data_IF_047021089277
#
_entry.id   IF_047021089277
#
_cell.length_a   1.000
_cell.length_b   1.000
_cell.length_c   1.000
_cell.angle_alpha   90.00
_cell.angle_beta   90.00
_cell.angle_gamma   90.00
#
_symmetry.space_group_name_H-M   'P 1'
#
loop_
_entity.id
_entity.type
_entity.pdbx_description
1 polymer ?
#
# COMPACT_ATOMS: atom_id res chain seq x y z
N UNK A 1 -13.21 -2.37 2.99
CA UNK A 1 -12.03 -1.43 3.21
C UNK A 1 -11.66 -2.48 4.64
N UNK A 2 -10.42 -3.55 4.24
CA UNK A 2 -9.34 -3.92 4.72
C UNK A 2 -8.94 -5.02 4.41
N UNK A 3 -8.21 -4.60 3.12
CA UNK A 3 -7.13 -5.78 2.32
C UNK A 3 -5.51 -4.82 2.66
N UNK A 4 -5.04 -4.20 2.66
CA UNK A 4 -4.10 -3.27 2.98
C UNK A 4 -3.71 -2.89 4.40
N UNK A 5 -3.69 -3.88 5.46
CA UNK A 5 -3.01 -4.08 6.41
C UNK A 5 -1.16 -3.72 6.27
N UNK A 6 -0.73 -4.23 5.31
CA UNK A 6 0.78 -4.44 4.70
C UNK A 6 0.91 -4.38 3.51
N UNK A 7 2.33 -3.28 3.14
CA UNK A 7 3.13 -3.53 2.21
C UNK A 7 3.44 -4.87 1.34
N UNK A 8 2.47 -5.14 0.02
CA UNK A 8 3.23 -6.47 -0.16
C UNK A 8 4.33 -6.07 -1.12
N UNK A 9 5.39 -7.15 -1.01
CA UNK A 9 6.64 -7.21 -1.33
C UNK A 9 6.79 -8.57 -2.69
N UNK A 10 5.68 -9.09 -3.04
CA UNK A 10 5.87 -10.17 -3.63
C UNK A 10 4.54 -10.14 -4.56
N UNK A 11 4.22 -9.64 -5.79
CA UNK A 11 3.34 -9.82 -6.60
C UNK A 11 3.63 -9.86 -8.01
N UNK A 12 2.28 -10.18 -8.65
CA UNK A 12 2.29 -9.60 -9.94
C UNK A 12 1.46 -9.13 -10.53
N UNK A 13 1.73 -7.53 -11.34
CA UNK A 13 1.32 -6.65 -12.17
C UNK A 13 0.98 -7.56 -13.06
N UNK A 14 -0.43 -7.15 -13.72
CA UNK A 14 -1.26 -7.77 -15.08
C UNK A 14 -2.32 -6.37 -15.48
N UNK A 15 -1.59 -6.46 -16.68
CA UNK A 15 -2.11 -5.23 -17.44
C UNK A 15 -3.35 -5.80 -18.45
N UNK A 16 -3.94 -5.65 -18.91
CA UNK A 16 -4.75 -6.03 -20.20
C UNK A 16 -5.59 -4.75 -20.87
N UNK A 17 -4.59 -4.16 -21.92
CA UNK A 17 -5.30 -3.71 -23.42
C UNK A 17 -6.11 -4.28 -23.85
N UNK A 18 -7.44 -3.75 -23.59
CA UNK A 18 -8.54 -4.42 -24.99
C UNK A 18 -9.23 -2.99 -25.72
N UNK A 19 -9.99 -2.94 -26.47
CA UNK A 19 -11.02 -2.73 -26.86
C UNK A 19 -12.31 -2.77 -26.55
N UNK A 20 -13.06 -2.26 -26.92
CA UNK A 20 -14.93 -2.81 -26.69
C UNK A 20 -15.39 -3.13 -25.26
N UNK A 21 -16.13 -3.37 -24.88
CA UNK A 21 -17.14 -3.63 -23.58
C UNK A 21 -16.99 -4.85 -23.35
N UNK A 22 -17.87 -5.90 -22.57
CA UNK A 22 -18.03 -6.32 -22.33
C UNK A 22 -19.64 -6.62 -22.96
N UNK A 23 -19.80 -7.60 -23.31
CA UNK A 23 -19.12 -9.33 -23.44
C UNK A 23 -18.24 -9.22 -24.77
N UNK A 24 -18.58 -8.24 -25.80
CA UNK A 24 -17.99 -8.10 -26.59
C UNK A 24 -16.36 -7.20 -26.44
N UNK A 25 -15.47 -7.39 -26.53
CA UNK A 25 -14.23 -7.12 -26.67
C UNK A 25 -13.14 -7.69 -27.18
N UNK A 26 -11.74 -7.35 -27.43
CA UNK A 26 -10.73 -7.47 -28.47
C UNK A 26 -9.96 -7.08 -27.73
N UNK A 27 -9.19 -8.24 -27.21
CA UNK A 27 -7.86 -8.05 -26.52
C UNK A 27 -6.45 -7.48 -27.48
N UNK A 28 -5.76 -6.33 -27.14
CA UNK A 28 -4.80 -5.81 -27.58
C UNK A 28 -3.54 -6.18 -27.68
N UNK A 29 -3.06 -5.90 -26.42
CA UNK A 29 -1.97 -6.76 -25.60
C UNK A 29 -2.07 -6.87 -24.08
N UNK A 30 -1.58 -7.96 -23.50
CA UNK A 30 -1.45 -8.51 -22.35
C UNK A 30 -0.35 -8.63 -22.05
N UNK A 31 0.13 -8.07 -20.52
CA UNK A 31 1.83 -7.61 -19.78
C UNK A 31 1.65 -8.35 -18.09
N UNK A 32 2.13 -9.40 -17.90
CA UNK A 32 2.44 -9.28 -16.44
C UNK A 32 3.69 -9.07 -16.19
N UNK A 33 4.08 -8.48 -15.05
CA UNK A 33 5.07 -8.08 -14.49
C UNK A 33 5.71 -8.52 -13.54
N UNK A 34 6.46 -9.44 -13.27
CA UNK A 34 6.84 -10.18 -11.87
C UNK A 34 7.52 -9.41 -10.77
N UNK A 35 7.31 -9.15 -9.36
CA UNK A 35 7.82 -8.25 -8.49
C UNK A 35 8.38 -9.29 -7.35
N UNK A 36 9.38 -8.96 -6.90
CA UNK A 36 9.85 -9.93 -5.63
C UNK A 36 11.16 -8.68 -4.23
N UNK A 37 10.43 -8.25 -3.55
CA UNK A 37 10.92 -7.54 -2.85
C UNK A 37 10.82 -6.81 -3.30
N UNK A 38 10.25 -5.85 -4.00
CA UNK A 38 10.10 -4.62 -4.55
C UNK A 38 10.52 -4.15 -5.66
N UNK A 39 11.27 -5.61 -6.10
CA UNK A 39 12.00 -5.19 -7.83
C UNK A 39 11.48 -6.23 -8.41
N UNK A 40 11.60 -5.35 -10.06
CA UNK A 40 11.37 -6.20 -10.96
C UNK A 40 12.25 -7.28 -11.37
N UNK A 41 11.34 -8.79 -11.49
CA UNK A 41 12.50 -10.04 -11.63
C UNK A 41 11.86 -10.44 -13.29
N UNK A 42 11.23 -10.66 -13.00
CA UNK A 42 10.47 -11.22 -14.81
C UNK A 42 9.30 -10.46 -15.58
N UNK A 43 9.30 -10.78 -16.61
CA UNK A 43 8.45 -9.57 -17.34
C UNK A 43 7.81 -11.13 -18.59
N UNK A 44 6.28 -10.86 -18.38
CA UNK A 44 5.72 -11.65 -19.80
C UNK A 44 4.78 -10.03 -20.95
N UNK A 45 5.24 -10.57 -22.09
CA UNK A 45 4.11 -9.72 -22.70
C UNK A 45 3.95 -10.14 -24.19
N UNK A 46 2.21 -9.91 -24.27
CA UNK A 46 2.17 -10.40 -25.93
C UNK A 46 1.37 -9.50 -26.08
N UNK A 47 1.53 -8.85 -27.64
CA UNK A 47 1.34 -7.78 -28.49
C UNK A 47 0.65 -8.55 -29.53
N UNK A 48 -0.51 -7.54 -30.24
CA UNK A 48 -0.91 -8.01 -31.65
C UNK A 48 -2.03 -9.14 -31.29
N UNK A 49 -2.67 -9.41 -30.09
CA UNK A 49 -3.40 -10.14 -29.42
C UNK A 49 -4.69 -10.43 -30.59
N UNK A 50 -5.25 -9.40 -31.21
CA UNK A 50 -6.17 -9.13 -31.73
C UNK A 50 -6.16 -9.82 -33.28
N UNK A 51 -4.76 -9.60 -33.53
CA UNK A 51 -4.48 -10.16 -35.17
C UNK A 51 -4.05 -11.36 -34.67
N UNK A 52 -3.69 -12.15 -33.90
CA UNK A 52 -3.74 -13.45 -33.71
C UNK A 52 -4.30 -14.81 -33.80
N UNK A 53 -4.12 -15.56 -34.40
CA UNK A 53 -4.32 -16.81 -34.45
C UNK A 53 -5.13 -17.57 -33.16
N UNK A 54 -6.05 -18.05 -33.16
CA UNK A 54 -6.53 -18.50 -31.94
C UNK A 54 -5.47 -19.86 -30.98
N UNK A 55 -4.93 -20.34 -31.84
CA UNK A 55 -3.76 -21.78 -31.56
C UNK A 55 -2.96 -20.39 -30.82
N UNK A 56 -2.17 -19.76 -31.10
CA UNK A 56 -1.40 -19.09 -31.05
C UNK A 56 -2.38 -18.40 -29.78
N UNK A 57 -3.06 -17.56 -29.64
CA UNK A 57 -3.42 -17.06 -28.50
C UNK A 57 -3.69 -18.16 -27.10
N UNK A 58 -4.02 -19.05 -27.48
CA UNK A 58 -4.17 -20.35 -26.83
C UNK A 58 -2.77 -20.90 -25.77
N UNK A 59 -1.19 -20.31 -26.83
CA UNK A 59 -0.80 -21.05 -26.38
C UNK A 59 -0.16 -19.74 -25.47
N UNK A 60 -0.52 -18.43 -26.04
CA UNK A 60 -0.12 -17.58 -25.16
C UNK A 60 -0.66 -17.35 -23.48
N UNK A 61 -1.64 -18.04 -23.73
CA UNK A 61 -2.90 -18.02 -22.56
C UNK A 61 -2.41 -19.07 -21.11
N UNK A 62 -1.66 -20.37 -21.88
CA UNK A 62 -1.19 -21.19 -21.19
C UNK A 62 0.55 -20.76 -20.42
N UNK A 63 1.04 -19.49 -21.25
CA UNK A 63 2.19 -18.93 -21.25
C UNK A 63 1.84 -18.27 -20.09
N UNK A 64 1.06 -17.72 -19.87
CA UNK A 64 0.53 -16.69 -19.11
C UNK A 64 0.13 -17.22 -17.61
N UNK A 65 -0.77 -18.47 -17.90
CA UNK A 65 -0.81 -19.22 -16.64
C UNK A 65 -0.08 -19.61 -15.73
N UNK A 66 1.08 -20.51 -16.84
CA UNK A 66 2.09 -20.87 -15.80
C UNK A 66 3.29 -19.53 -14.99
N UNK A 67 2.97 -18.54 -16.01
CA UNK A 67 4.10 -17.22 -15.10
C UNK A 67 2.80 -17.00 -14.25
N UNK A 68 1.97 -16.81 -13.96
CA UNK A 68 1.15 -16.15 -13.08
C UNK A 68 1.19 -17.46 -11.80
N UNK A 69 1.43 -18.44 -12.28
CA UNK A 69 0.71 -19.76 -10.93
C UNK A 69 0.04 -19.40 -9.94
N UNK A 70 0.39 -19.41 -8.29
CA UNK A 70 -0.55 -18.40 -6.95
C UNK A 70 0.28 -17.55 -6.82
N UNK A 71 0.85 -16.80 -7.73
CA UNK A 71 0.98 -15.13 -7.67
C UNK A 71 -0.30 -14.13 -7.15
N UNK A 72 -0.12 -13.44 -5.95
CA UNK A 72 -0.61 -12.23 -5.81
C UNK A 72 -0.84 -10.97 -7.24
N UNK A 73 -2.32 -11.44 -7.48
CA UNK A 73 -2.09 -10.25 -8.85
C UNK A 73 -2.70 -8.48 -8.50
N UNK A 74 -1.86 -7.94 -8.80
CA UNK A 74 -2.22 -6.54 -8.99
C UNK A 74 -3.03 -5.85 -10.13
N UNK A 75 -3.90 -5.58 -10.19
CA UNK A 75 -4.34 -4.59 -11.08
C UNK A 75 -5.47 -3.68 -11.04
N UNK A 76 -5.21 -2.66 -12.01
CA UNK A 76 -6.20 -1.46 -12.04
C UNK A 76 -6.98 -1.81 -12.51
N UNK A 77 -8.30 -1.72 -11.49
CA UNK A 77 -10.06 -1.63 -12.22
C UNK A 77 -10.28 -3.02 -12.50
N UNK A 78 -10.58 -3.75 -11.02
CA UNK A 78 -10.73 -5.16 -10.89
C UNK A 78 -12.52 -5.37 -11.76
N UNK A 79 -12.93 -4.61 -11.71
CA UNK A 79 -14.05 -4.46 -12.14
C UNK A 79 -14.33 -4.24 -13.39
N UNK A 80 -13.45 -4.47 -14.56
CA UNK A 80 -12.92 -4.34 -15.97
C UNK A 80 -12.48 -5.78 -16.06
N UNK A 81 -10.86 -6.05 -15.34
CA UNK A 81 -10.00 -6.34 -16.04
C UNK A 81 -10.19 -7.84 -15.73
N UNK A 82 -11.16 -8.36 -14.25
CA UNK A 82 -10.79 -9.62 -14.04
C UNK A 82 -12.41 -10.51 -15.11
N UNK A 83 -13.10 -9.96 -15.03
CA UNK A 83 -14.43 -10.61 -15.70
C UNK A 83 -13.88 -10.81 -17.21
N UNK A 84 -13.04 -10.24 -17.86
CA UNK A 84 -12.06 -10.09 -19.29
C UNK A 84 -11.32 -11.33 -19.05
N UNK A 85 -10.59 -11.69 -18.15
CA UNK A 85 -9.37 -12.44 -17.54
C UNK A 85 -9.89 -13.61 -17.91
N UNK A 86 -11.29 -14.11 -16.68
CA UNK A 86 -12.28 -14.99 -16.88
C UNK A 86 -12.58 -15.34 -17.63
N UNK A 87 -13.19 -14.65 -18.86
CA UNK A 87 -13.60 -15.38 -19.91
C UNK A 87 -12.27 -15.79 -20.61
N UNK A 88 -11.26 -15.35 -20.90
CA UNK A 88 -10.01 -15.37 -21.78
C UNK A 88 -9.38 -17.17 -21.10
N UNK A 89 -9.34 -17.09 -19.71
CA UNK A 89 -9.40 -18.31 -19.13
C UNK A 89 -10.04 -19.44 -19.47
N UNK A 90 -11.25 -19.47 -19.58
CA UNK A 90 -12.44 -20.57 -19.74
C UNK A 90 -12.38 -20.88 -21.17
N UNK A 91 -12.29 -19.46 -22.33
CA UNK A 91 -12.00 -19.73 -23.68
C UNK A 91 -10.42 -20.68 -23.99
N UNK A 92 -9.35 -20.12 -23.49
CA UNK A 92 -8.53 -20.64 -23.99
C UNK A 92 -7.19 -21.77 -23.19
N UNK A 93 -8.12 -21.65 -21.51
CA UNK A 93 -7.06 -22.68 -20.82
C UNK A 93 -7.93 -23.98 -19.82
N UNK A 94 -9.19 -23.62 -20.59
CA UNK A 94 -10.14 -24.76 -20.22
C UNK A 94 -9.69 -24.68 -18.57
N UNK A 95 -9.88 -23.77 -17.95
CA UNK A 95 -10.18 -23.21 -16.19
C UNK A 95 -10.41 -22.15 -15.85
N UNK A 96 -10.26 -21.89 -14.43
CA UNK A 96 -11.01 -20.43 -14.24
C UNK A 96 -9.86 -19.76 -13.67
N UNK A 97 -9.50 -18.65 -13.56
CA UNK A 97 -8.73 -17.68 -12.94
C UNK A 97 -8.48 -17.50 -11.22
N UNK A 98 -8.02 -18.37 -10.70
CA UNK A 98 -7.99 -18.43 -8.83
C UNK A 98 -7.27 -17.28 -8.20
N UNK A 99 -6.20 -16.85 -8.60
CA UNK A 99 -5.43 -16.22 -7.93
C UNK A 99 -6.02 -15.27 -6.96
N UNK A 100 -5.60 -14.80 -6.23
CA UNK A 100 -5.98 -13.71 -5.27
C UNK A 100 -6.01 -12.38 -6.06
N UNK A 101 -6.79 -11.44 -6.37
CA UNK A 101 -6.17 -9.75 -7.00
C UNK A 101 -6.24 -8.61 -5.71
N UNK A 102 -6.06 -7.97 -5.98
CA UNK A 102 -5.89 -6.41 -5.47
C UNK A 102 -5.82 -5.51 -6.35
N UNK A 103 -6.96 -4.43 -6.39
CA UNK A 103 -7.12 -3.67 -6.76
C UNK A 103 -6.59 -2.05 -6.01
N UNK A 104 -5.48 -1.66 -7.27
CA UNK A 104 -4.75 -0.75 -6.88
C UNK A 104 -5.26 0.96 -6.83
N UNK A 105 -6.95 0.81 -7.23
CA UNK A 105 -7.87 1.78 -7.58
C UNK A 105 -8.03 2.62 -6.15
N UNK A 106 -8.99 1.60 -5.48
CA UNK A 106 -8.83 2.41 -4.01
C UNK A 106 -7.74 2.97 -3.13
N UNK A 107 -6.59 1.94 -3.64
CA UNK A 107 -5.28 2.58 -3.00
C UNK A 107 -4.97 3.86 -2.93
N UNK A 108 -4.79 4.45 -4.17
CA UNK A 108 -4.92 5.38 -5.16
C UNK A 108 -5.79 6.69 -4.85
N UNK A 109 -6.85 6.19 -4.31
CA UNK A 109 -7.60 7.39 -4.02
C UNK A 109 -7.39 7.45 -2.68
N UNK A 110 -7.18 6.53 -1.49
CA UNK A 110 -7.00 6.56 -0.24
C UNK A 110 -5.84 7.74 0.02
N UNK A 111 -4.68 7.61 -0.66
CA UNK A 111 -3.19 7.85 -0.94
C UNK A 111 -3.50 9.05 -1.38
N UNK A 112 -3.75 9.84 -2.41
CA UNK A 112 -3.86 10.74 -2.62
C UNK A 112 -4.17 12.27 -2.14
N UNK A 113 -5.01 12.16 -1.35
CA UNK A 113 -5.20 13.85 -0.20
C UNK A 113 -3.53 13.64 0.93
N UNK A 114 -3.02 12.42 0.70
CA UNK A 114 -1.76 12.62 1.59
C UNK A 114 -0.89 12.65 1.03
N UNK A 115 -0.89 12.94 -0.44
CA UNK A 115 0.58 13.42 -1.39
C UNK A 115 0.82 14.69 -0.88
N UNK A 116 2.11 15.09 -1.03
CA UNK A 116 2.98 16.56 -1.17
C UNK A 116 2.07 17.33 -2.47
N UNK A 117 1.66 16.99 -3.67
CA UNK A 117 0.95 17.40 -4.65
C UNK A 117 -0.18 15.99 -5.54
N UNK A 118 -1.07 16.14 -4.68
CA UNK A 118 -1.81 15.84 -5.16
C UNK A 118 -2.56 15.40 -6.72
N UNK A 119 -2.15 16.91 -7.27
CA UNK A 119 -2.90 17.34 -8.43
C UNK A 119 -1.88 16.53 -9.58
N UNK A 120 -0.59 16.65 -8.96
CA UNK A 120 0.35 15.64 -10.03
C UNK A 120 0.61 14.34 -9.86
N UNK A 121 -0.16 13.76 -8.52
CA UNK A 121 -0.32 12.27 -8.40
C UNK A 121 -1.33 12.13 -9.64
N UNK A 122 -2.78 12.41 -9.33
CA UNK A 122 -3.95 12.54 -10.36
C UNK A 122 -3.46 12.43 -11.77
N UNK A 123 -2.70 13.01 -12.11
CA UNK A 123 -2.22 13.49 -13.61
C UNK A 123 -1.08 12.28 -14.33
N UNK A 124 -0.75 11.75 -13.09
CA UNK A 124 0.33 10.66 -13.78
C UNK A 124 -0.23 8.94 -13.56
N UNK A 125 -1.66 9.04 -12.51
CA UNK A 125 -2.55 8.25 -12.78
C UNK A 125 -3.50 7.80 -14.18
N UNK A 126 -3.21 8.83 -14.20
CA UNK A 126 -4.45 9.63 -15.62
C UNK A 126 -3.38 9.07 -16.89
N UNK A 127 -2.35 9.54 -17.00
CA UNK A 127 -1.63 9.31 -18.08
C UNK A 127 -1.23 7.47 -18.29
N UNK A 128 -1.15 7.12 -16.76
CA UNK A 128 -1.08 5.24 -16.89
C UNK A 128 -1.92 4.92 -17.81
N UNK A 129 -3.21 5.67 -17.94
CA UNK A 129 -4.68 4.71 -18.23
C UNK A 129 -4.74 4.89 -19.69
N UNK A 130 -3.61 6.13 -20.16
CA UNK A 130 -4.00 5.99 -21.56
C UNK A 130 -2.25 5.84 -22.41
N UNK A 131 -1.66 4.83 -21.27
CA UNK A 131 -0.68 4.09 -21.78
C UNK A 131 -1.13 3.19 -23.03
N UNK A 132 -0.59 2.75 -24.06
CA UNK A 132 -1.05 1.61 -25.04
C UNK A 132 0.13 0.75 -24.92
N UNK A 133 0.91 0.68 -24.26
CA UNK A 133 2.08 -0.67 -24.16
C UNK A 133 1.74 -0.83 -22.72
N UNK A 134 1.49 -2.33 -23.46
CA UNK A 134 0.97 -3.29 -21.80
C UNK A 134 2.04 -3.01 -20.77
N UNK A 135 3.65 -3.41 -21.51
CA UNK A 135 4.52 -3.69 -20.41
C UNK A 135 5.02 -2.49 -19.43
N UNK A 136 4.86 -1.26 -20.54
CA UNK A 136 5.18 -0.04 -20.24
C UNK A 136 4.42 0.54 -18.72
N UNK A 137 3.02 -0.12 -19.36
CA UNK A 137 1.54 0.76 -18.18
C UNK A 137 1.73 -0.19 -17.25
N UNK A 138 2.47 -1.38 -17.07
CA UNK A 138 3.02 -2.42 -16.00
C UNK A 138 3.79 -1.84 -15.04
N UNK A 139 5.38 -1.22 -15.51
CA UNK A 139 5.92 -0.40 -15.06
C UNK A 139 5.86 0.49 -14.40
N UNK A 140 5.10 1.41 -15.07
CA UNK A 140 4.13 2.83 -14.75
C UNK A 140 3.39 2.33 -13.48
N UNK A 141 2.33 1.55 -13.36
CA UNK A 141 1.37 0.69 -12.28
C UNK A 141 1.98 0.45 -11.04
N UNK A 142 3.19 -0.40 -11.04
CA UNK A 142 4.38 -0.88 -10.36
C UNK A 142 4.55 0.31 -9.44
N UNK A 143 5.35 1.12 -10.42
CA UNK A 143 6.06 2.50 -9.67
C UNK A 143 4.96 3.42 -8.79
N UNK A 144 3.77 3.45 -9.11
CA UNK A 144 2.50 4.37 -8.58
C UNK A 144 2.07 3.69 -6.99
N UNK A 145 2.13 2.28 -7.44
CA UNK A 145 1.72 1.13 -6.42
C UNK A 145 2.85 1.53 -4.81
N UNK A 146 4.28 1.20 -5.74
CA UNK A 146 5.06 0.83 -5.10
C UNK A 146 5.10 2.62 -3.39
N UNK A 147 5.32 3.87 -3.98
CA UNK A 147 4.94 4.98 -3.65
C UNK A 147 3.61 5.10 -2.63
N UNK A 148 2.58 4.62 -3.13
CA UNK A 148 1.03 4.86 -2.54
C UNK A 148 1.34 3.52 -1.40
N UNK A 149 1.80 2.90 -1.97
CA UNK A 149 1.59 1.82 -0.73
C UNK A 149 2.66 2.05 0.60
N UNK A 150 3.96 2.56 0.03
CA UNK A 150 4.46 3.10 1.07
C UNK A 150 4.00 4.44 2.16
N UNK A 151 3.34 5.09 1.22
CA UNK A 151 2.50 6.26 2.56
C UNK A 151 1.82 5.64 3.39
N UNK A 152 0.67 5.09 2.28
CA UNK A 152 -0.49 3.96 3.12
C UNK A 152 0.25 3.65 4.50
N UNK A 153 1.17 2.78 4.06
CA UNK A 153 1.73 1.73 5.36
C UNK A 153 2.11 2.15 6.28
N UNK A 154 3.12 3.41 6.25
CA UNK A 154 3.28 4.21 7.22
C UNK A 154 2.60 5.24 7.79
N UNK A 155 1.67 5.54 7.27
CA UNK A 155 0.46 6.23 7.85
C UNK A 155 -0.39 5.08 9.02
N UNK A 156 -1.02 4.09 8.36
CA UNK A 156 -1.93 3.09 9.13
C UNK A 156 -0.40 2.30 10.41
N UNK A 157 0.65 2.62 10.25
CA UNK A 157 0.91 1.63 11.45
C UNK A 157 1.65 3.11 12.48
N UNK A 158 1.05 4.11 12.11
CA UNK A 158 1.63 5.58 13.15
C UNK A 158 2.92 5.62 12.63
N UNK A 159 3.76 5.62 11.77
CA UNK A 159 5.03 4.86 11.25
C UNK A 159 5.31 6.28 10.18
N UNK A 160 5.82 7.34 10.91
CA UNK A 160 6.37 8.83 9.94
C UNK A 160 6.45 8.22 8.51
N UNK A 161 5.95 8.21 7.39
CA UNK A 161 6.23 8.09 5.99
C UNK A 161 7.67 8.37 5.50
N UNK A 162 8.56 8.85 5.69
CA UNK A 162 9.82 8.71 5.77
C UNK A 162 10.54 7.64 6.46
N UNK A 163 10.35 6.86 7.15
CA UNK A 163 10.60 5.41 7.66
C UNK A 163 10.07 4.33 6.19
N UNK A 164 9.38 4.91 5.74
CA UNK A 164 9.14 3.55 4.71
C UNK A 164 9.72 2.53 3.38
N UNK A 165 11.14 3.16 3.31
CA UNK A 165 11.99 2.54 2.42
C UNK A 165 12.38 1.65 3.60
N UNK A 166 11.83 0.41 4.60
CA UNK A 166 12.79 -0.53 4.84
C UNK A 166 13.24 -1.87 4.35
N UNK A 167 13.99 -2.02 4.36
CA UNK A 167 14.43 -3.49 4.24
C UNK A 167 13.18 -4.62 4.79
N UNK A 168 12.96 -5.60 4.06
CA UNK A 168 12.37 -7.03 4.52
C UNK A 168 12.91 -7.25 5.78
N UNK A 169 14.31 -7.66 6.17
CA UNK A 169 14.55 -7.58 8.06
C UNK A 169 14.26 -6.79 8.80
N UNK A 170 14.25 -5.15 8.34
CA UNK A 170 13.97 -3.93 9.07
C UNK A 170 12.75 -3.91 9.47
N UNK A 171 12.06 -4.03 8.64
CA UNK A 171 10.45 -4.40 8.43
C UNK A 171 10.00 -5.37 9.59
N UNK A 172 10.62 -6.73 9.66
CA UNK A 172 10.32 -7.94 11.01
C UNK A 172 10.78 -6.95 12.49
N UNK A 173 12.10 -6.35 11.97
CA UNK A 173 12.61 -6.22 13.16
C UNK A 173 11.89 -4.79 13.91
N UNK A 174 11.11 -3.95 13.07
CA UNK A 174 10.52 -2.80 13.49
C UNK A 174 9.01 -3.58 13.96
N UNK A 175 8.13 -4.25 13.36
CA UNK A 175 7.48 -5.29 13.36
C UNK A 175 7.50 -5.89 14.88
N UNK A 176 8.24 -6.55 15.51
CA UNK A 176 8.97 -7.26 16.50
C UNK A 176 8.73 -6.02 17.76
N UNK A 177 9.39 -5.36 17.42
CA UNK A 177 10.20 -3.96 18.82
C UNK A 177 9.13 -3.21 18.97
N UNK A 178 8.57 -2.48 17.54
CA UNK A 178 7.48 -1.54 17.81
C UNK A 178 6.39 -1.34 18.93
N UNK A 179 5.41 -2.67 18.81
CA UNK A 179 4.33 -2.91 19.42
C UNK A 179 4.97 -2.93 21.08
N UNK A 180 5.73 -3.28 21.36
CA UNK A 180 6.54 -3.60 22.80
C UNK A 180 6.53 -2.13 23.26
N UNK A 181 7.39 -1.30 22.55
CA UNK A 181 7.26 0.31 22.86
C UNK A 181 6.45 1.32 23.51
N UNK A 182 5.14 1.00 21.84
CA UNK A 182 4.64 1.41 21.58
C UNK A 182 3.40 2.14 22.73
N UNK A 183 3.13 3.48 23.11
CA UNK A 183 2.21 4.36 23.50
C UNK A 183 0.79 4.01 23.36
N UNK A 184 -0.27 3.30 24.68
CA UNK A 184 -1.57 3.18 24.01
C UNK A 184 -2.27 4.51 25.32
N UNK A 185 -3.29 4.64 24.06
CA UNK A 185 -4.22 5.95 23.94
C UNK A 185 -4.93 5.36 25.49
N UNK A 186 -5.48 4.49 26.04
CA UNK A 186 -6.13 4.38 27.16
C UNK A 186 -5.05 4.28 28.47
N UNK A 187 -4.56 3.71 27.92
CA UNK A 187 -2.86 4.13 29.36
C UNK A 187 -2.77 5.83 29.52
N UNK A 188 -2.45 6.33 28.73
CA UNK A 188 -2.13 7.62 28.26
C UNK A 188 -3.13 8.58 28.99
N UNK A 189 -4.86 8.21 29.12
CA UNK A 189 -6.30 8.29 29.54
C UNK A 189 -6.07 8.37 30.81
N UNK A 190 -5.72 7.53 30.92
CA UNK A 190 -5.73 6.97 32.81
C UNK A 190 -4.86 7.85 33.56
N UNK A 191 -3.20 7.81 32.85
CA UNK A 191 -2.65 8.86 33.19
C UNK A 191 -2.76 10.26 33.20
N UNK A 192 -3.66 10.81 32.08
CA UNK A 192 -4.39 12.17 32.47
C UNK A 192 -5.23 12.40 33.14
N UNK A 193 -6.05 11.83 33.84
CA UNK A 193 -6.81 11.75 34.82
C UNK A 193 -6.00 11.81 36.24
N UNK A 194 -4.96 11.64 36.56
CA UNK A 194 -4.23 11.63 37.66
C UNK A 194 -2.77 12.86 36.97
N UNK A 195 -3.12 13.20 36.13
CA UNK A 195 -2.14 14.43 35.93
C UNK A 195 -0.58 14.07 35.20
N UNK A 196 -0.51 12.96 35.09
CA UNK A 196 0.90 12.43 34.71
C UNK A 196 0.85 12.08 33.46
N UNK A 197 0.32 12.52 32.19
CA UNK A 197 0.29 11.59 30.45
C UNK A 197 1.62 12.17 30.40
N UNK A 198 1.86 13.49 30.70
CA UNK A 198 3.08 14.20 30.35
C UNK A 198 4.58 12.99 30.71
N UNK A 199 4.17 12.55 31.55
CA UNK A 199 5.39 11.53 32.02
C UNK A 199 5.67 10.05 31.16
N UNK A 200 4.00 10.04 31.06
CA UNK A 200 4.12 8.59 30.21
C UNK A 200 4.43 9.12 28.62
N UNK A 201 4.05 10.20 28.04
CA UNK A 201 4.38 10.41 26.71
C UNK A 201 5.77 11.04 26.98
N UNK A 202 6.33 10.33 28.05
CA UNK A 202 8.42 11.14 27.55
C UNK A 202 8.65 12.43 27.97
N UNK A 203 7.60 13.57 27.96
CA UNK A 203 7.64 14.73 28.21
C UNK A 203 7.82 15.39 29.50
N UNK A 204 8.70 15.24 30.01
CA UNK A 204 8.93 15.66 31.32
C UNK A 204 9.02 16.97 31.83
N UNK A 205 9.75 17.75 31.15
CA UNK A 205 9.70 19.32 31.37
C UNK A 205 8.21 20.44 31.28
N UNK A 206 7.20 19.73 30.59
CA UNK A 206 6.00 19.62 30.50
C UNK A 206 5.14 19.30 31.35
N UNK A 207 5.59 18.08 31.88
CA UNK A 207 4.81 17.75 33.04
C UNK A 207 5.54 18.69 34.57
N UNK A 208 6.90 18.70 34.56
CA UNK A 208 6.98 19.72 35.19
C UNK A 208 6.34 21.18 35.45
N UNK A 209 5.99 21.75 34.26
CA UNK A 209 5.22 23.02 34.16
C UNK A 209 3.84 22.95 34.86
N UNK A 210 2.70 21.54 34.31
CA UNK A 210 1.60 21.29 34.64
C UNK A 210 1.87 21.23 35.79
N UNK A 211 2.39 20.49 36.57
CA UNK A 211 2.14 20.22 38.00
C UNK A 211 2.23 21.56 38.88
N UNK A 212 3.46 22.84 38.56
CA UNK A 212 3.40 23.76 38.91
C UNK A 212 2.12 24.57 38.83
N UNK A 213 1.58 24.31 37.54
CA UNK A 213 0.52 25.77 37.76
C UNK A 213 -0.90 25.07 38.27
N UNK A 214 -1.10 24.03 38.85
CA UNK A 214 -1.85 22.94 39.23
C UNK A 214 -2.88 22.77 38.08
N UNK A 215 -2.38 22.12 37.63
CA UNK A 215 -3.54 21.74 36.07
C UNK A 215 -3.55 23.35 35.48
N UNK A 216 -3.03 23.62 34.98
CA UNK A 216 -3.24 24.71 35.05
C UNK A 216 -5.05 25.70 35.03
N UNK A 217 -5.48 25.12 36.13
CA UNK A 217 -6.91 25.86 36.38
C UNK A 217 -8.14 24.81 35.40
N UNK A 218 -8.09 23.42 35.21
CA UNK A 218 -8.90 22.54 35.02
C UNK A 218 -9.15 22.86 33.24
N UNK A 219 -9.09 24.11 32.98
CA UNK A 219 -9.00 24.69 31.09
C UNK A 219 -7.99 23.59 30.44
N UNK A 220 -6.87 23.74 30.66
CA UNK A 220 -5.48 22.95 30.20
C UNK A 220 -5.69 21.85 30.06
N UNK A 221 -6.53 21.04 31.37
CA UNK A 221 -6.90 19.93 31.63
C UNK A 221 -7.64 19.23 30.57
N UNK A 222 -8.86 19.89 30.08
CA UNK A 222 -10.26 19.48 29.35
C UNK A 222 -8.98 19.90 27.66
N UNK A 223 -8.29 20.56 27.40
CA UNK A 223 -7.69 20.88 26.35
C UNK A 223 -6.86 19.87 26.38
N UNK A 224 -5.75 19.51 26.81
CA UNK A 224 -5.02 18.11 27.09
C UNK A 224 -5.93 17.05 26.12
N UNK A 225 -6.86 16.85 27.16
CA UNK A 225 -8.05 15.63 27.06
C UNK A 225 -8.27 15.45 25.00
N UNK A 226 -8.84 16.69 24.53
CA UNK A 226 -8.88 16.74 23.18
C UNK A 226 -7.54 16.43 22.27
N UNK A 227 -6.23 16.69 22.89
CA UNK A 227 -5.07 16.65 22.11
C UNK A 227 -4.40 15.49 22.16
N UNK A 228 -4.69 14.71 23.58
CA UNK A 228 -4.34 13.21 23.98
C UNK A 228 -4.35 12.26 22.62
N UNK A 229 -5.01 12.13 21.89
CA UNK A 229 -4.68 11.12 20.96
C UNK A 229 -3.62 11.44 20.05
N UNK A 230 -3.56 12.74 19.34
CA UNK A 230 -2.45 13.31 18.75
C UNK A 230 -1.11 13.42 19.69
N UNK A 231 -0.68 13.96 20.60
CA UNK A 231 0.72 13.48 21.72
C UNK A 231 0.38 12.00 21.90
N UNK A 232 -0.41 11.11 21.73
CA UNK A 232 0.05 10.06 22.12
C UNK A 232 0.51 9.80 20.58
N UNK A 233 0.44 9.74 19.45
CA UNK A 233 0.58 9.45 18.07
C UNK A 233 1.84 9.99 17.65
N UNK A 234 2.21 11.80 18.09
CA UNK A 234 3.27 11.87 18.58
C UNK A 234 4.62 11.22 18.73
N UNK A 235 4.14 10.90 20.27
CA UNK A 235 5.23 10.07 20.74
C UNK A 235 5.70 8.63 20.25
N UNK A 236 4.61 7.95 19.50
CA UNK A 236 5.08 7.27 19.16
C UNK A 236 5.58 7.39 17.49
N UNK A 237 5.61 7.98 16.46
CA UNK A 237 6.54 9.08 16.06
C UNK A 237 7.64 8.77 16.23
N UNK A 238 8.10 9.60 17.40
CA UNK A 238 9.17 9.53 18.08
C UNK A 238 10.19 7.63 18.45
N UNK A 239 9.48 7.20 18.90
CA UNK A 239 9.38 5.85 19.15
C UNK A 239 9.73 4.96 17.96
N UNK A 240 9.30 5.17 16.84
CA UNK A 240 9.43 4.35 15.49
C UNK A 240 10.67 4.94 15.12
N UNK A 241 10.85 5.97 14.94
CA UNK A 241 12.49 6.78 14.77
C UNK A 241 13.50 6.31 15.55
N UNK A 242 13.46 5.66 16.96
CA UNK A 242 14.32 5.43 17.62
C UNK A 242 14.69 3.91 16.96
N UNK A 243 13.16 3.26 17.43
CA UNK A 243 13.36 1.88 17.04
C UNK A 243 14.45 1.27 15.50
N UNK A 244 13.79 2.59 14.62
CA UNK A 244 14.50 2.63 13.44
C UNK A 244 16.44 2.84 13.03
N UNK A 245 16.59 3.73 14.17
CA UNK A 245 17.95 4.00 14.20
C UNK A 245 18.59 3.03 15.01
N UNK A 246 18.45 2.12 15.60
CA UNK A 246 18.55 1.23 16.75
C UNK A 246 18.37 -0.19 15.40
N UNK A 247 17.49 -0.25 14.76
CA UNK A 247 18.18 -1.59 13.58
C UNK A 247 19.17 -1.00 12.72
N UNK A 248 19.28 0.58 12.21
CA UNK A 248 19.99 0.49 11.50
C UNK A 248 21.88 0.46 11.90
N UNK A 249 22.02 0.68 13.30
CA UNK A 249 23.58 0.32 13.94
C UNK A 249 23.65 -0.77 14.06
N UNK A 250 22.88 -1.93 13.96
CA UNK A 250 23.15 -3.40 14.30
C UNK A 250 22.98 -4.09 12.75
#
# INVERSE_FOLDING_TARGET
MGQLRRKVHNYTILVLIKEGSMPDFHVKSLAALRVREGAEVDSLCFQDCDQKERRAIAKDMKTLHAFLADDLILTADISENMPAMEKLYQEYCDAFFTNTTLDILPINEEVTPLMDDPAAFKARIAAIKEETDALKRARSTHAIYEEAAEILYGYQKGWPYWICSLSTEEERGMEKRLPAKKKKLWIATLCWFFGLHYFYLENSARNLFYLMTVGGCFLWMLFDLYRLPAMVDESNAKIAEEVYKELKKG
#
